data_IF_605101445990
#
_entry.id   IF_605101445990
#
_cell.length_a   1.000
_cell.length_b   1.000
_cell.length_c   1.000
_cell.angle_alpha   90.00
_cell.angle_beta   90.00
_cell.angle_gamma   90.00
#
_symmetry.space_group_name_H-M   'P 1'
#
loop_
_entity.id
_entity.type
_entity.pdbx_description
1 polymer ?
#
# COMPACT_ATOMS: atom_id res chain seq x y z
N UNK A 1 33.74 -15.04 6.82
CA UNK A 1 32.33 -13.78 6.54
C UNK A 1 33.09 -13.49 5.02
N UNK A 2 32.64 -14.36 3.68
CA UNK A 2 33.40 -13.76 2.48
C UNK A 2 32.56 -13.06 1.85
N UNK A 3 33.37 -12.13 1.23
CA UNK A 3 32.49 -10.97 0.62
C UNK A 3 32.48 -11.33 -1.13
N UNK A 4 31.37 -11.02 -1.74
CA UNK A 4 31.94 -11.51 -2.65
C UNK A 4 32.58 -10.90 -3.74
N UNK A 5 33.50 -11.98 -4.46
CA UNK A 5 34.32 -11.21 -5.35
C UNK A 5 34.14 -11.16 -6.79
N UNK A 6 33.80 -10.24 -7.28
CA UNK A 6 33.39 -9.96 -8.78
C UNK A 6 33.85 -9.11 -9.53
N UNK A 7 34.81 -9.07 -10.29
CA UNK A 7 35.36 -8.56 -11.54
C UNK A 7 34.55 -7.39 -12.30
N UNK A 8 34.40 -6.09 -12.33
CA UNK A 8 33.45 -5.96 -12.66
C UNK A 8 33.86 -4.71 -14.13
N UNK A 9 33.08 -5.37 -15.17
CA UNK A 9 33.06 -4.49 -15.90
C UNK A 9 31.22 -4.64 -16.62
N UNK A 10 30.33 -4.89 -15.47
CA UNK A 10 28.83 -4.89 -16.00
C UNK A 10 28.18 -5.07 -14.33
N UNK A 11 29.16 -4.72 -13.11
CA UNK A 11 28.58 -4.26 -11.92
C UNK A 11 29.05 -2.94 -11.71
N UNK A 12 28.23 -1.66 -11.57
CA UNK A 12 28.07 -0.73 -11.47
C UNK A 12 29.06 -0.42 -9.92
N UNK A 13 30.20 0.87 -10.32
CA UNK A 13 30.78 1.18 -8.78
C UNK A 13 30.13 1.09 -7.76
N UNK A 14 30.90 0.82 -6.52
CA UNK A 14 29.73 0.55 -5.53
C UNK A 14 31.08 1.34 -3.95
N UNK A 15 30.36 2.60 -3.24
CA UNK A 15 31.24 3.35 -2.19
C UNK A 15 30.30 3.17 -1.13
N UNK A 16 30.65 2.86 0.06
CA UNK A 16 30.37 2.58 1.70
C UNK A 16 30.65 3.40 1.72
N UNK A 17 29.70 4.02 2.70
CA UNK A 17 29.64 5.01 3.72
C UNK A 17 30.06 3.77 5.21
N UNK A 18 31.14 4.18 5.76
CA UNK A 18 31.47 3.53 6.98
C UNK A 18 30.66 3.20 8.33
N UNK A 19 30.22 2.32 8.59
CA UNK A 19 29.82 2.54 10.51
C UNK A 19 30.45 2.62 11.32
N UNK A 20 32.28 2.36 10.99
CA UNK A 20 33.66 2.77 12.02
C UNK A 20 34.11 3.59 11.04
N UNK A 21 35.30 4.15 12.06
CA UNK A 21 36.28 5.22 11.72
C UNK A 21 37.03 3.78 10.73
N UNK A 22 37.47 4.75 9.48
CA UNK A 22 38.44 3.77 8.56
C UNK A 22 39.44 4.87 7.86
N UNK A 23 40.61 4.59 7.92
CA UNK A 23 41.50 5.07 6.91
C UNK A 23 42.10 4.18 5.57
N UNK A 24 42.53 5.55 4.80
CA UNK A 24 42.94 4.52 3.40
C UNK A 24 44.32 3.72 3.55
N UNK A 25 43.83 2.68 2.91
CA UNK A 25 45.30 1.56 2.97
C UNK A 25 46.06 2.40 1.84
N UNK A 26 46.19 3.25 1.07
CA UNK A 26 47.48 3.70 0.56
C UNK A 26 47.96 4.90 0.75
N UNK A 27 47.34 5.93 1.30
CA UNK A 27 47.51 7.44 1.58
C UNK A 27 47.40 7.78 2.72
N UNK A 28 47.02 6.73 3.83
CA UNK A 28 46.25 6.82 5.21
C UNK A 28 45.95 7.53 6.07
N UNK A 29 45.24 8.88 4.83
CA UNK A 29 44.35 9.76 5.61
C UNK A 29 43.02 9.64 5.68
N UNK A 30 42.40 9.74 6.77
CA UNK A 30 40.73 9.22 7.25
C UNK A 30 40.86 10.47 8.79
N UNK A 31 39.66 10.16 9.32
CA UNK A 31 38.67 9.04 8.74
C UNK A 31 37.96 9.23 7.62
N UNK A 32 37.65 7.96 6.56
CA UNK A 32 36.80 8.40 5.40
C UNK A 32 35.58 8.91 5.58
N UNK A 33 35.07 9.71 5.17
CA UNK A 33 33.00 9.49 5.05
C UNK A 33 32.92 8.73 4.02
N UNK A 34 33.38 8.19 3.30
CA UNK A 34 33.45 7.24 1.99
C UNK A 34 34.41 6.79 1.53
N UNK A 35 34.06 5.01 1.39
CA UNK A 35 35.70 4.63 0.90
C UNK A 35 35.30 3.67 0.05
N UNK A 36 36.21 3.29 -1.21
CA UNK A 36 35.47 2.13 -2.36
C UNK A 36 36.32 1.01 -1.76
N UNK A 37 36.01 -0.26 -1.87
CA UNK A 37 36.74 -1.50 -1.23
C UNK A 37 37.56 -1.78 -2.29
N UNK A 38 38.74 -1.49 -2.62
CA UNK A 38 39.56 -2.51 -3.63
C UNK A 38 40.40 -3.59 -3.08
N UNK A 39 40.29 -4.82 -3.80
CA UNK A 39 40.72 -5.83 -3.04
C UNK A 39 40.68 -6.25 -1.20
N UNK A 40 39.58 -5.66 -1.15
CA UNK A 40 39.04 -5.93 0.31
C UNK A 40 39.75 -4.73 1.16
N UNK A 41 40.57 -3.83 0.51
CA UNK A 41 41.33 -2.99 1.72
C UNK A 41 40.37 -1.30 1.06
N UNK A 42 40.28 -0.82 2.35
CA UNK A 42 39.43 0.84 1.84
C UNK A 42 40.71 1.74 1.50
N UNK A 43 39.80 1.89 0.52
CA UNK A 43 40.55 3.40 -0.80
C UNK A 43 39.47 4.73 -0.15
N UNK A 44 40.21 6.23 -0.39
CA UNK A 44 39.42 6.82 -0.68
C UNK A 44 39.02 7.39 -2.04
N UNK A 45 38.51 8.20 -1.67
CA UNK A 45 37.78 8.10 -3.48
C UNK A 45 38.81 8.97 -4.17
N UNK A 46 39.92 9.88 -3.47
CA UNK A 46 40.99 10.32 -4.91
C UNK A 46 41.44 9.21 -5.01
N UNK A 47 42.08 8.33 -3.70
CA UNK A 47 42.75 7.20 -4.39
C UNK A 47 42.13 6.11 -4.99
N UNK A 48 41.18 6.16 -5.50
CA UNK A 48 40.43 5.28 -6.43
C UNK A 48 39.72 5.99 -7.59
N UNK A 49 40.14 7.33 -8.20
CA UNK A 49 40.09 7.86 -8.44
C UNK A 49 38.72 8.59 -8.97
N UNK A 50 37.52 8.71 -8.08
CA UNK A 50 36.83 8.60 -8.06
C UNK A 50 36.47 10.29 -7.53
N UNK A 51 37.63 10.86 -6.68
CA UNK A 51 37.51 12.61 -5.67
C UNK A 51 37.46 13.61 -6.80
N UNK A 52 36.56 13.15 -8.16
CA UNK A 52 36.10 13.97 -8.52
C UNK A 52 34.56 14.23 -8.68
N UNK A 53 33.79 13.77 -8.09
CA UNK A 53 32.62 13.12 -8.21
C UNK A 53 31.99 13.46 -7.13
N UNK A 54 30.70 14.27 -7.49
CA UNK A 54 29.80 14.85 -6.07
C UNK A 54 28.61 13.80 -5.80
N UNK A 55 28.82 14.11 -4.54
CA UNK A 55 27.97 13.21 -3.78
C UNK A 55 25.71 13.70 -4.13
N UNK A 56 25.07 13.46 -4.50
CA UNK A 56 23.85 13.23 -4.92
C UNK A 56 23.32 12.16 -3.71
N UNK A 57 22.70 12.78 -2.68
CA UNK A 57 21.73 12.11 -1.79
C UNK A 57 20.48 11.19 -2.40
N UNK A 58 20.11 10.09 -1.96
CA UNK A 58 18.61 9.69 -2.47
C UNK A 58 17.57 10.72 -2.15
N UNK A 59 16.32 11.03 -2.76
CA UNK A 59 15.27 11.34 -2.41
C UNK A 59 14.53 11.63 -3.36
N UNK A 60 14.53 12.64 -4.48
CA UNK A 60 14.56 12.73 -5.91
C UNK A 60 14.97 11.70 -6.93
N UNK A 61 13.60 10.96 -7.37
CA UNK A 61 14.09 9.66 -8.30
C UNK A 61 14.36 10.24 -10.00
N UNK A 62 14.04 11.66 -10.30
CA UNK A 62 13.96 12.06 -11.00
C UNK A 62 15.50 12.94 -11.69
N UNK A 63 15.68 13.17 -10.16
CA UNK A 63 17.22 13.88 -10.40
C UNK A 63 18.21 12.65 -10.18
N UNK A 64 18.35 11.75 -9.33
CA UNK A 64 19.12 10.52 -9.17
C UNK A 64 19.22 9.93 -10.31
N UNK A 65 17.78 9.87 -11.08
CA UNK A 65 17.86 8.87 -12.77
C UNK A 65 18.87 9.79 -13.51
N UNK A 66 18.26 11.34 -13.70
CA UNK A 66 19.32 12.04 -14.80
C UNK A 66 20.68 11.98 -14.50
N UNK A 67 20.78 12.32 -13.17
CA UNK A 67 22.25 12.40 -13.15
C UNK A 67 23.36 11.28 -13.86
N UNK A 68 22.43 10.12 -13.43
CA UNK A 68 23.29 9.06 -13.82
C UNK A 68 23.30 8.67 -14.90
N UNK A 69 22.03 9.42 -15.65
CA UNK A 69 22.44 9.13 -17.29
C UNK A 69 23.14 9.87 -17.78
N UNK A 70 23.75 11.39 -16.99
CA UNK A 70 23.56 12.36 -17.95
C UNK A 70 25.98 12.32 -17.63
N UNK A 71 25.74 11.21 -16.75
CA UNK A 71 27.38 11.24 -16.46
C UNK A 71 27.90 10.03 -17.10
N UNK A 72 28.91 9.95 -17.40
CA UNK A 72 29.85 8.99 -17.92
C UNK A 72 30.30 8.52 -16.30
N UNK A 73 30.65 8.69 -15.66
CA UNK A 73 31.00 7.92 -14.51
C UNK A 73 30.07 8.29 -13.63
N UNK A 74 29.91 6.82 -12.39
CA UNK A 74 29.03 7.41 -11.59
C UNK A 74 29.24 5.84 -10.53
N UNK A 75 28.92 6.24 -9.29
CA UNK A 75 29.26 5.26 -8.64
C UNK A 75 27.80 5.25 -7.54
N UNK A 76 27.22 4.36 -7.21
CA UNK A 76 26.33 3.85 -6.14
C UNK A 76 26.53 3.79 -4.56
N UNK A 77 26.51 5.00 -3.78
CA UNK A 77 26.43 4.84 -2.27
C UNK A 77 25.60 3.92 -1.46
N UNK A 78 26.28 3.24 -0.74
CA UNK A 78 25.38 2.26 0.46
C UNK A 78 26.08 2.53 1.99
N UNK A 79 25.07 2.42 2.72
CA UNK A 79 25.50 2.20 3.66
C UNK A 79 24.60 0.80 4.32
N UNK A 80 25.46 -0.18 5.40
CA UNK A 80 25.05 -0.73 6.39
C UNK A 80 23.67 -0.45 6.75
N UNK A 81 22.27 -1.15 7.00
CA UNK A 81 21.53 -0.97 8.22
C UNK A 81 21.88 -1.79 9.12
N UNK A 82 21.87 -1.75 10.63
CA UNK A 82 22.51 -2.61 11.33
C UNK A 82 21.03 -3.00 11.89
N UNK A 83 19.54 -2.24 11.84
CA UNK A 83 18.29 -2.76 12.56
C UNK A 83 17.99 -4.09 11.40
N UNK A 84 18.42 -3.80 10.08
CA UNK A 84 17.85 -4.69 9.31
C UNK A 84 18.89 -5.90 8.38
N UNK A 85 19.99 -5.56 8.75
CA UNK A 85 20.99 -6.33 8.76
C UNK A 85 21.40 -6.55 7.04
N UNK A 86 21.34 -5.66 6.53
CA UNK A 86 21.67 -5.17 5.13
C UNK A 86 21.88 -3.95 4.67
N UNK A 87 22.58 -3.66 3.46
CA UNK A 87 22.93 -2.19 2.72
C UNK A 87 21.58 -1.79 2.02
N UNK A 88 21.97 -0.91 2.51
CA UNK A 88 21.09 0.39 1.65
C UNK A 88 21.81 1.79 1.41
N UNK A 89 21.05 1.45 -0.62
CA UNK A 89 21.56 2.90 -1.16
C UNK A 89 21.00 4.33 -0.33
N UNK A 90 21.96 4.96 -0.30
CA UNK A 90 22.18 5.99 0.22
C UNK A 90 21.79 7.06 -0.52
N UNK A 91 22.47 7.21 -1.84
CA UNK A 91 22.70 8.01 -3.19
C UNK A 91 23.77 7.63 -4.25
N UNK A 92 23.84 8.60 -5.32
CA UNK A 92 24.82 8.31 -5.92
C UNK A 92 26.25 9.38 -5.59
N UNK A 93 27.59 8.95 -6.53
CA UNK A 93 28.78 9.97 -6.67
C UNK A 93 28.24 9.93 -8.53
N UNK A 94 28.31 11.01 -8.95
CA UNK A 94 28.24 11.61 -10.34
C UNK A 94 28.99 12.92 -10.31
N UNK A 95 28.97 13.13 -11.73
CA UNK A 95 30.11 13.96 -12.68
C UNK A 95 29.35 15.56 -12.45
N UNK A 96 30.21 16.66 -11.44
CA UNK A 96 29.18 17.87 -11.20
C UNK A 96 28.34 18.84 -12.25
N UNK A 97 29.28 18.29 -13.39
CA UNK A 97 28.51 18.97 -14.85
C UNK A 97 27.02 18.47 -14.91
N UNK A 98 27.23 17.07 -14.93
CA UNK A 98 26.00 16.30 -15.34
C UNK A 98 24.73 16.25 -14.14
N UNK A 99 25.18 16.52 -12.67
CA UNK A 99 24.63 17.14 -11.83
C UNK A 99 23.39 18.51 -12.24
N UNK A 100 24.33 19.19 -12.79
CA UNK A 100 24.17 20.67 -13.12
C UNK A 100 22.85 20.74 -14.68
N UNK A 101 23.33 19.84 -15.40
CA UNK A 101 22.36 19.60 -16.15
C UNK A 101 20.84 19.14 -16.18
N UNK A 102 21.73 17.83 -14.92
CA UNK A 102 20.07 17.70 -14.31
C UNK A 102 19.22 17.88 -13.94
N UNK A 103 19.83 18.91 -13.24
CA UNK A 103 18.89 20.21 -12.03
C UNK A 103 18.34 20.89 -12.84
N UNK A 104 19.12 21.56 -14.27
CA UNK A 104 18.55 22.12 -15.29
C UNK A 104 17.44 21.76 -16.16
N UNK A 105 17.34 20.40 -15.98
CA UNK A 105 16.57 19.44 -16.90
C UNK A 105 15.35 19.16 -15.97
N UNK A 106 15.64 19.13 -14.76
CA UNK A 106 14.52 19.14 -13.70
C UNK A 106 13.43 20.25 -13.37
N UNK A 107 14.29 21.01 -13.16
CA UNK A 107 13.47 22.39 -12.94
C UNK A 107 12.70 22.46 -14.31
N UNK A 108 13.18 22.57 -15.63
CA UNK A 108 12.18 22.94 -16.97
C UNK A 108 11.10 21.99 -16.72
N UNK A 109 10.84 21.05 -16.85
CA UNK A 109 9.81 19.97 -16.23
C UNK A 109 9.29 19.95 -15.20
N UNK A 110 9.10 20.72 -14.28
CA UNK A 110 8.97 20.02 -12.64
C UNK A 110 7.18 20.19 -12.30
N UNK A 111 6.74 21.42 -13.32
CA UNK A 111 5.61 21.80 -13.26
C UNK A 111 4.61 20.74 -14.19
N UNK A 112 5.40 20.85 -15.51
CA UNK A 112 4.72 19.30 -16.30
C UNK A 112 4.36 17.90 -15.67
N UNK A 113 5.17 17.23 -15.04
CA UNK A 113 5.29 16.15 -13.84
C UNK A 113 4.29 16.60 -12.61
N UNK A 114 4.16 17.70 -12.31
CA UNK A 114 3.30 17.62 -11.05
C UNK A 114 2.21 18.08 -11.50
N UNK A 115 1.94 18.47 -12.81
CA UNK A 115 0.16 18.03 -13.14
C UNK A 115 0.06 16.76 -13.93
N UNK A 116 0.99 16.19 -14.34
CA UNK A 116 1.07 14.80 -14.66
C UNK A 116 0.36 13.86 -13.25
N UNK A 117 1.35 14.01 -12.38
CA UNK A 117 1.45 13.42 -10.51
C UNK A 117 -0.36 13.65 -10.88
N UNK A 118 -0.50 15.06 -10.22
CA UNK A 118 -2.24 15.18 -9.95
C UNK A 118 -3.27 14.43 -10.61
N UNK A 119 -3.49 14.80 -12.23
CA UNK A 119 -3.97 13.81 -13.08
C UNK A 119 -4.12 12.48 -12.43
N UNK A 120 -2.90 11.87 -12.37
CA UNK A 120 -2.81 10.41 -12.68
C UNK A 120 -3.06 9.89 -11.09
N UNK A 121 -3.37 10.55 -10.21
CA UNK A 121 -3.52 10.61 -8.43
C UNK A 121 -5.14 10.78 -8.43
N UNK A 122 -5.59 11.16 -9.47
CA UNK A 122 -6.68 11.83 -9.53
C UNK A 122 -7.40 10.45 -10.37
N UNK A 123 -7.14 10.07 -11.38
CA UNK A 123 -7.37 9.25 -12.35
C UNK A 123 -7.65 7.98 -11.37
N UNK A 124 -6.50 7.67 -10.53
CA UNK A 124 -6.51 6.65 -9.76
C UNK A 124 -7.35 6.54 -8.92
N UNK A 125 -7.35 7.73 -7.79
CA UNK A 125 -8.65 7.23 -6.64
C UNK A 125 -9.96 7.33 -7.57
N UNK A 126 -10.42 7.83 -8.80
CA UNK A 126 -11.86 7.43 -9.48
C UNK A 126 -11.50 5.38 -9.85
N UNK A 127 -10.55 5.05 -10.26
CA UNK A 127 -10.76 3.47 -10.39
C UNK A 127 -10.69 2.75 -9.00
N UNK A 128 -9.96 3.62 -7.85
CA UNK A 128 -9.90 2.69 -6.74
C UNK A 128 -11.53 3.16 -6.06
N UNK A 129 -12.48 4.39 -6.55
CA UNK A 129 -13.70 3.66 -5.89
C UNK A 129 -14.43 3.29 -7.04
N UNK A 130 -14.54 2.93 -8.00
CA UNK A 130 -15.64 2.38 -9.19
C UNK A 130 -14.57 0.76 -8.51
N UNK A 131 -13.68 0.56 -8.39
CA UNK A 131 -13.12 -1.05 -7.92
C UNK A 131 -13.84 -1.03 -6.27
N UNK A 132 -14.11 -0.82 -5.64
CA UNK A 132 -14.48 -0.47 -4.29
C UNK A 132 -16.14 -0.51 -4.56
N UNK A 133 -16.56 0.05 -5.22
CA UNK A 133 -18.03 -0.09 -5.32
C UNK A 133 -18.37 -1.47 -6.08
N UNK A 134 -17.52 -1.54 -7.23
CA UNK A 134 -17.48 -3.13 -7.78
C UNK A 134 -18.10 -4.33 -7.01
N UNK A 135 -16.40 -4.41 -6.11
CA UNK A 135 -17.16 -5.35 -5.11
C UNK A 135 -17.82 -4.99 -3.54
N UNK A 136 -18.34 -4.03 -3.26
CA UNK A 136 -19.48 -4.05 -2.68
C UNK A 136 -20.41 -4.63 -3.06
N UNK A 137 -21.18 -4.50 -4.64
CA UNK A 137 -21.77 -4.98 -5.60
C UNK A 137 -21.70 -6.31 -5.40
N UNK A 138 -20.87 -6.94 -5.45
CA UNK A 138 -20.25 -8.54 -5.29
C UNK A 138 -20.79 -9.10 -3.63
N UNK A 139 -20.12 -8.28 -2.83
CA UNK A 139 -20.85 -8.90 -1.88
C UNK A 139 -22.07 -8.70 -1.47
N UNK A 140 -22.84 -8.19 -1.81
CA UNK A 140 -24.51 -7.74 -1.76
C UNK A 140 -25.23 -8.57 -2.32
N UNK A 141 -24.74 -9.13 -3.67
CA UNK A 141 -24.88 -10.74 -4.52
C UNK A 141 -24.69 -11.44 -3.66
N UNK A 142 -23.64 -11.97 -3.19
CA UNK A 142 -23.20 -13.05 -2.36
C UNK A 142 -24.01 -13.22 -1.08
N UNK A 143 -24.11 -12.39 -0.25
CA UNK A 143 -24.37 -11.87 0.78
C UNK A 143 -25.54 -10.87 1.33
N UNK A 144 -26.36 -11.33 0.42
CA UNK A 144 -27.49 -10.45 0.24
C UNK A 144 -28.38 -9.61 1.70
N UNK A 145 -27.68 -10.55 3.19
CA UNK A 145 -28.37 -10.23 4.44
C UNK A 145 -27.46 -9.47 5.17
N UNK A 146 -25.95 -9.21 4.20
CA UNK A 146 -25.11 -7.93 4.54
C UNK A 146 -25.45 -6.72 4.25
N UNK A 147 -25.31 -5.77 5.67
CA UNK A 147 -26.03 -4.57 6.03
C UNK A 147 -25.12 -3.73 4.53
N UNK A 148 -25.85 -2.91 3.61
CA UNK A 148 -25.06 -1.98 2.81
C UNK A 148 -23.62 -1.28 3.27
N UNK A 149 -23.87 -0.85 4.48
CA UNK A 149 -22.42 0.17 4.63
C UNK A 149 -21.50 -1.27 5.40
N UNK A 150 -22.02 -2.14 5.80
CA UNK A 150 -21.12 -3.42 6.24
C UNK A 150 -20.60 -3.57 4.86
N UNK A 151 -20.93 -4.15 3.81
CA UNK A 151 -20.55 -4.59 2.29
C UNK A 151 -19.19 -2.81 1.96
N UNK A 152 -19.54 -1.90 1.95
CA UNK A 152 -19.19 -0.70 1.97
C UNK A 152 -17.58 -0.32 2.45
N UNK A 153 -17.85 -0.81 3.47
CA UNK A 153 -16.82 -0.72 4.78
C UNK A 153 -15.72 -2.27 4.31
N UNK A 154 -16.04 -3.10 4.25
CA UNK A 154 -15.02 -4.28 3.24
C UNK A 154 -14.62 -4.55 2.42
N UNK A 155 -15.61 -3.81 1.29
CA UNK A 155 -15.18 -3.07 0.30
C UNK A 155 -14.18 -2.06 0.32
N UNK A 156 -13.82 -0.98 0.72
CA UNK A 156 -13.20 0.06 0.60
C UNK A 156 -11.43 -0.45 1.57
N UNK A 157 -11.82 -1.35 2.79
CA UNK A 157 -10.88 -1.78 3.26
C UNK A 157 -9.85 -3.14 2.33
N UNK A 158 -10.67 -3.65 1.32
CA UNK A 158 -10.20 -4.53 0.42
C UNK A 158 -9.64 -4.22 -0.83
N UNK A 159 -9.80 -2.73 -0.90
CA UNK A 159 -9.62 -2.07 -1.52
C UNK A 159 -8.37 -1.34 -1.67
N UNK A 160 -7.87 -1.27 -0.26
CA UNK A 160 -6.51 0.10 -0.38
C UNK A 160 -5.53 -0.06 -0.82
N UNK A 161 -4.31 0.28 -1.29
CA UNK A 161 -3.20 0.06 -1.96
C UNK A 161 -2.15 -0.08 -1.12
N UNK A 162 -1.32 -0.94 -1.60
CA UNK A 162 -0.07 -0.93 -0.76
C UNK A 162 -0.12 -2.24 0.49
N UNK A 163 -0.86 -2.19 0.87
CA UNK A 163 -1.05 -3.41 1.63
C UNK A 163 -1.05 -4.66 2.22
N UNK A 164 -0.72 -4.92 0.62
CA UNK A 164 -1.30 -6.69 0.33
C UNK A 164 -1.74 -7.50 0.28
N UNK A 165 -3.15 -6.61 0.63
CA UNK A 165 -4.81 -7.08 0.60
C UNK A 165 -5.39 -7.42 -0.68
N UNK A 166 -6.15 -8.18 -0.36
CA UNK A 166 -6.87 -9.30 -1.58
C UNK A 166 -7.31 -8.60 -2.69
N UNK A 167 -7.89 -7.76 -2.79
CA UNK A 167 -8.24 -6.41 -3.60
C UNK A 167 -7.80 -6.47 -4.77
N UNK A 168 -6.11 -6.79 -4.69
CA UNK A 168 -5.69 -6.77 -6.07
C UNK A 168 -4.18 -7.78 -6.62
N UNK A 169 -4.48 -9.26 -5.60
CA UNK A 169 -4.84 -10.47 -5.97
C UNK A 169 -5.26 -10.88 -7.81
N UNK A 170 -4.52 -11.40 -8.46
CA UNK A 170 -5.73 -11.65 -9.80
C UNK A 170 -6.72 -12.09 -9.39
N UNK A 171 -7.20 -13.04 -8.62
CA UNK A 171 -8.51 -13.08 -8.09
C UNK A 171 -9.49 -12.28 -7.60
N UNK A 172 -8.69 -11.20 -6.50
CA UNK A 172 -9.91 -9.74 -6.09
C UNK A 172 -9.62 -8.48 -7.12
N UNK A 173 -8.93 -8.82 -7.98
CA UNK A 173 -9.21 -7.76 -9.23
C UNK A 173 -10.56 -8.69 -10.21
N UNK A 174 -10.21 -9.82 -10.13
CA UNK A 174 -11.44 -10.38 -10.95
C UNK A 174 -12.50 -10.30 -10.37
N UNK A 175 -12.59 -9.93 -8.97
CA UNK A 175 -14.12 -10.08 -8.05
C UNK A 175 -14.38 -11.55 -8.06
N UNK A 176 -13.42 -12.52 -7.80
CA UNK A 176 -14.06 -13.79 -7.39
C UNK A 176 -14.49 -14.13 -6.73
N UNK A 177 -15.65 -15.24 -6.61
CA UNK A 177 -16.66 -15.43 -5.44
C UNK A 177 -15.68 -16.11 -4.34
N UNK A 178 -14.52 -16.95 -4.25
CA UNK A 178 -13.58 -17.20 -3.66
C UNK A 178 -12.57 -15.98 -2.87
N UNK A 179 -12.22 -14.52 -3.67
CA UNK A 179 -11.51 -13.66 -3.23
C UNK A 179 -12.74 -12.77 -2.35
N UNK A 180 -13.94 -12.66 -2.55
CA UNK A 180 -14.92 -11.73 -1.85
C UNK A 180 -14.92 -12.30 -0.35
N UNK A 181 -15.48 -13.53 -0.73
CA UNK A 181 -15.91 -14.61 0.52
C UNK A 181 -14.61 -14.20 1.33
N UNK A 182 -13.37 -14.72 1.24
CA UNK A 182 -12.65 -14.66 1.94
C UNK A 182 -12.18 -12.99 2.93
N UNK A 183 -12.62 -11.62 1.88
CA UNK A 183 -12.34 -10.77 2.38
C UNK A 183 -13.45 -10.57 3.18
N UNK A 184 -15.14 -10.95 2.99
CA UNK A 184 -16.12 -10.82 4.40
C UNK A 184 -15.99 -11.91 5.43
N UNK A 185 -15.45 -12.99 5.52
CA UNK A 185 -14.68 -14.08 6.47
C UNK A 185 -13.59 -13.12 7.33
N UNK A 186 -12.89 -12.47 6.79
CA UNK A 186 -11.61 -11.64 7.20
C UNK A 186 -12.33 -10.61 8.53
N UNK A 187 -13.03 -9.85 7.53
CA UNK A 187 -14.30 -8.85 8.50
C UNK A 187 -14.87 -9.25 9.21
N UNK A 188 -15.87 -10.44 9.30
CA UNK A 188 -16.23 -10.99 10.16
C UNK A 188 -15.58 -11.43 11.59
N UNK A 189 -14.58 -12.05 10.77
CA UNK A 189 -13.43 -12.91 12.15
C UNK A 189 -13.08 -11.60 13.27
N UNK A 190 -13.16 -10.03 12.46
CA UNK A 190 -12.42 -8.98 13.37
C UNK A 190 -13.01 -8.63 13.90
N UNK A 191 -14.19 -8.55 13.85
CA UNK A 191 -15.51 -7.17 14.31
C UNK A 191 -16.58 -7.74 14.58
N UNK A 192 -17.05 -9.46 14.54
CA UNK A 192 -18.08 -10.25 15.18
C UNK A 192 -17.70 -10.94 16.39
N UNK A 193 -16.69 -11.19 15.88
CA UNK A 193 -15.74 -12.38 17.18
C UNK A 193 -14.71 -11.82 17.88
N UNK A 194 -14.74 -12.77 19.34
CA UNK A 194 -13.26 -12.26 19.68
C UNK A 194 -12.20 -12.19 19.45
N UNK A 195 -12.06 -12.80 18.10
CA UNK A 195 -9.91 -13.15 17.81
C UNK A 195 -8.93 -12.24 17.51
N UNK A 196 -9.54 -10.96 18.00
CA UNK A 196 -8.79 -9.48 18.19
C UNK A 196 -8.17 -10.25 19.60
N UNK A 197 -9.62 -10.08 20.75
CA UNK A 197 -9.02 -10.40 22.11
C UNK A 197 -8.05 -11.92 22.33
N UNK A 198 -8.33 -12.74 21.81
CA UNK A 198 -7.83 -14.17 21.70
C UNK A 198 -5.81 -13.88 21.54
N UNK A 199 -6.08 -12.96 20.28
CA UNK A 199 -4.62 -12.73 19.59
C UNK A 199 -4.02 -11.93 20.88
N UNK A 200 -4.37 -10.91 21.58
CA UNK A 200 -3.99 -10.43 22.62
C UNK A 200 -3.24 -10.91 23.87
N UNK A 201 -4.15 -11.83 23.90
CA UNK A 201 -3.83 -13.07 25.17
C UNK A 201 -3.06 -14.19 24.76
N UNK A 202 -2.71 -13.57 23.38
CA UNK A 202 -1.45 -14.47 23.70
C UNK A 202 -1.48 -16.38 22.50
N UNK A 203 -2.97 -16.77 22.21
CA UNK A 203 -3.50 -17.46 21.52
C UNK A 203 -2.82 -17.88 20.16
N UNK A 204 -2.53 -18.47 19.57
CA UNK A 204 -1.93 -18.98 18.46
C UNK A 204 -2.84 -18.64 17.16
N UNK A 205 -2.61 -18.08 16.29
CA UNK A 205 -3.62 -17.53 15.26
C UNK A 205 -3.97 -18.75 14.65
N UNK A 206 -3.75 -20.37 14.31
CA UNK A 206 -4.27 -21.10 14.39
C UNK A 206 -5.58 -21.40 14.82
N UNK A 207 -5.30 -21.54 16.44
CA UNK A 207 -6.32 -22.03 17.58
C UNK A 207 -7.15 -20.98 17.24
N UNK A 208 -7.10 -19.56 17.30
CA UNK A 208 -7.59 -18.60 17.70
C UNK A 208 -8.66 -18.75 16.68
N UNK A 209 -8.23 -18.96 15.13
CA UNK A 209 -9.17 -19.34 14.19
C UNK A 209 -9.86 -20.34 13.96
N UNK A 210 -9.59 -21.68 15.04
CA UNK A 210 -10.34 -22.69 15.04
C UNK A 210 -11.25 -22.08 16.24
N UNK A 211 -11.07 -21.66 16.95
CA UNK A 211 -12.30 -21.61 18.40
C UNK A 211 -13.72 -20.35 17.48
N UNK A 212 -13.46 -19.51 16.80
CA UNK A 212 -14.38 -18.53 16.34
C UNK A 212 -14.79 -19.32 15.03
N UNK A 213 -14.57 -20.65 14.55
CA UNK A 213 -15.45 -20.85 12.83
C UNK A 213 -16.49 -21.05 12.85
N UNK A 214 -17.07 -21.41 14.05
CA UNK A 214 -18.50 -21.32 14.21
C UNK A 214 -18.84 -20.43 13.98
N UNK A 215 -19.24 -19.29 15.08
CA UNK A 215 -19.01 -17.87 14.86
C UNK A 215 -19.02 -17.30 14.00
N UNK A 216 -17.71 -17.31 13.20
CA UNK A 216 -17.85 -17.14 11.60
C UNK A 216 -18.95 -17.18 10.62
N UNK A 217 -18.90 -18.79 10.73
CA UNK A 217 -20.16 -19.04 9.97
C UNK A 217 -21.51 -19.27 10.13
N UNK A 218 -21.94 -18.82 11.08
CA UNK A 218 -23.38 -18.53 12.27
C UNK A 218 -23.71 -17.11 11.22
N UNK A 219 -22.49 -16.23 11.50
CA UNK A 219 -22.81 -14.61 10.61
C UNK A 219 -22.85 -14.96 8.94
N UNK A 220 -21.76 -15.90 8.47
CA UNK A 220 -22.16 -15.71 7.17
C UNK A 220 -23.20 -16.35 6.67
N UNK A 221 -24.18 -17.27 7.39
CA UNK A 221 -25.24 -18.29 7.03
C UNK A 221 -26.17 -16.84 7.13
N UNK A 222 -26.38 -16.76 7.85
CA UNK A 222 -27.66 -15.36 7.99
C UNK A 222 -27.38 -14.77 6.96
N UNK A 223 -26.13 -14.08 6.72
CA UNK A 223 -26.06 -13.14 5.91
C UNK A 223 -26.17 -14.01 4.29
N UNK A 224 -26.61 -14.74 3.87
CA UNK A 224 -26.44 -15.87 2.75
C UNK A 224 -28.10 -16.03 2.80
N UNK A 225 -28.86 -16.37 3.90
CA UNK A 225 -30.21 -16.74 3.94
C UNK A 225 -31.53 -15.61 4.02
N UNK A 226 -31.17 -13.89 4.34
CA UNK A 226 -31.83 -12.94 4.92
C UNK A 226 -32.63 -12.62 4.35
N UNK A 227 -33.24 -13.24 2.84
CA UNK A 227 -34.14 -12.95 1.90
C UNK A 227 -35.41 -13.33 1.96
N UNK A 228 -35.50 -14.06 2.25
CA UNK A 228 -36.79 -14.79 3.01
C UNK A 228 -37.45 -14.06 4.08
N UNK A 229 -37.18 -13.55 4.81
CA UNK A 229 -38.36 -12.57 5.70
C UNK A 229 -38.52 -11.58 5.82
N UNK A 230 -37.98 -10.78 4.90
CA UNK A 230 -39.19 -9.27 4.73
C UNK A 230 -39.90 -9.31 3.43
N UNK A 231 -40.54 -10.21 2.94
CA UNK A 231 -41.15 -10.63 1.91
C UNK A 231 -42.64 -11.26 2.52
N UNK A 232 -42.46 -11.39 3.79
CA UNK A 232 -43.67 -12.13 4.50
C UNK A 232 -44.67 -11.46 5.23
N UNK A 233 -43.82 -10.24 5.60
CA UNK A 233 -44.66 -9.17 6.51
C UNK A 233 -45.44 -8.18 6.14
N UNK A 234 -46.03 -8.29 4.93
CA UNK A 234 -47.17 -7.38 4.11
C UNK A 234 -48.00 -8.14 3.81
N UNK A 235 -49.48 -7.96 4.65
CA UNK A 235 -50.59 -8.07 4.08
C UNK A 235 -51.11 -9.93 5.11
N UNK A 236 -52.73 -9.93 5.95
CA UNK A 236 -53.86 -8.94 5.33
C UNK A 236 -54.10 -8.42 6.39
N UNK A 237 -55.67 -7.70 5.15
CA UNK A 237 -56.44 -7.74 5.15
C UNK A 237 -57.31 -6.48 4.67
N UNK A 238 -57.90 -6.90 3.89
CA UNK A 238 -59.39 -6.87 3.10
C UNK A 238 -60.26 -6.64 3.90
N UNK A 239 -60.92 -5.39 4.01
CA UNK A 239 -62.47 -5.51 5.08
C UNK A 239 -63.44 -4.45 4.42
N UNK A 240 -64.51 -4.51 3.10
CA UNK A 240 -65.65 -3.73 3.01
C UNK A 240 -66.31 -3.77 4.46
N UNK A 241 -66.94 -2.31 4.64
CA UNK A 241 -67.78 -2.01 4.89
C UNK A 241 -68.33 -0.27 4.87
N UNK A 242 -69.40 -0.39 4.31
CA UNK A 242 -70.13 0.82 4.03
C UNK A 242 -71.28 1.27 5.19
N UNK A 243 -71.65 2.30 5.99
CA UNK A 243 -72.69 2.67 6.25
C UNK A 243 -72.23 4.13 6.93
N UNK A 244 -73.14 5.16 6.10
CA UNK A 244 -73.92 5.92 6.87
C UNK A 244 -73.68 6.94 7.58
N UNK A 245 -73.84 8.69 7.41
CA UNK A 245 -74.65 9.80 7.95
C UNK A 245 -73.59 10.24 9.33
N UNK A 246 -74.16 11.23 10.16
CA UNK A 246 -74.94 12.15 9.20
C UNK A 246 -74.78 13.89 8.52
N UNK A 247 -75.23 14.91 8.21
CA UNK A 247 -75.28 16.29 7.97
C UNK A 247 -75.43 16.47 9.20
N UNK A 248 -74.57 17.60 9.77
CA UNK A 248 -75.14 18.75 10.81
C UNK A 248 -75.61 20.25 9.68
N UNK A 249 -76.80 20.28 10.05
CA UNK A 249 -76.86 21.53 9.90
C UNK A 249 -76.54 22.68 10.93
N UNK A 250 -76.05 23.95 10.99
CA UNK A 250 -76.40 25.00 12.08
C UNK A 250 -76.74 26.11 11.46
N UNK A 251 -78.25 26.85 11.47
CA UNK A 251 -78.54 27.59 11.26
C UNK A 251 -78.24 28.59 12.86
N UNK A 252 -78.78 30.18 13.51
CA UNK A 252 -79.18 30.62 13.80
C UNK A 252 -78.36 31.52 15.07
N UNK A 253 -77.66 32.37 15.07
CA UNK A 253 -77.82 33.62 15.77
C UNK A 253 -77.15 34.53 15.83
N UNK A 254 -76.73 36.03 15.96
CA UNK A 254 -76.10 36.91 15.83
C UNK A 254 -75.87 37.68 14.41
#
# INVERSE_FOLDING_TARGET
MVLPSTSPLRAGLVVVQPLRRKHCAACRRGPLPLLVLEDGVPRCLACADLGHLVFLPRGDTALTRRSREESALWAVVVRFNRRRGRYERQGLLVEEEALARAESRCLADAEARRRRRARDARRRAAQDARFAEAFATQIRRLFPGCPPDRAGAIAAHASERGSGRVGRSAAGRALSEGAVTCAVIASVRHLDTPYDRLLMDGVARHEARRRIAADVEAVLRGWREAVGTAAAAQSPVTGTEAATKPTVRTDIAG
#
